data_IF_882464810952
#
_entry.id   IF_882464810952
#
_cell.length_a   1.000
_cell.length_b   1.000
_cell.length_c   1.000
_cell.angle_alpha   90.00
_cell.angle_beta   90.00
_cell.angle_gamma   90.00
#
_symmetry.space_group_name_H-M   'P 1'
#
loop_
_entity.id
_entity.type
_entity.pdbx_description
1 polymer ?
#
# COMPACT_ATOMS: atom_id res chain seq x y z
N UNK A 1 -10.80 -16.21 1.20
CA UNK A 1 -11.72 -15.07 2.18
C UNK A 1 -10.67 -13.70 1.71
N UNK A 2 -11.80 -12.65 2.18
CA UNK A 2 -11.13 -10.99 2.09
C UNK A 2 -11.08 -10.49 3.14
N UNK A 3 -10.33 -9.82 3.23
CA UNK A 3 -9.70 -9.08 4.41
C UNK A 3 -9.58 -7.80 3.86
N UNK A 4 -10.24 -6.16 3.85
CA UNK A 4 -10.21 -5.15 3.91
C UNK A 4 -9.19 -4.33 5.38
N UNK A 5 -8.60 -3.50 4.85
CA UNK A 5 -7.80 -2.57 5.70
C UNK A 5 -8.45 -2.35 6.80
N UNK A 6 -8.04 -2.67 8.16
CA UNK A 6 -9.03 -1.96 9.21
C UNK A 6 -9.12 -1.37 9.74
N UNK A 7 -8.18 0.08 9.53
CA UNK A 7 -8.17 1.25 10.22
C UNK A 7 -8.95 2.05 8.44
N UNK A 8 -9.42 1.90 7.96
CA UNK A 8 -10.11 2.78 7.07
C UNK A 8 -11.05 3.65 7.10
N UNK A 9 -11.71 3.81 8.53
CA UNK A 9 -12.12 4.75 9.15
C UNK A 9 -11.70 5.68 9.70
N UNK A 10 -10.26 6.27 10.07
CA UNK A 10 -9.17 6.84 10.74
C UNK A 10 -8.22 7.16 9.62
N UNK A 11 -8.17 6.36 8.70
CA UNK A 11 -7.35 6.87 7.32
C UNK A 11 -8.05 7.62 6.53
N UNK A 12 -9.20 7.96 6.34
CA UNK A 12 -10.18 8.77 5.34
C UNK A 12 -11.01 9.45 6.00
N UNK A 13 -11.98 10.44 5.27
CA UNK A 13 -12.82 11.50 6.39
C UNK A 13 -13.79 10.35 6.76
N UNK A 14 -14.06 10.22 7.70
CA UNK A 14 -15.13 9.40 8.64
C UNK A 14 -16.40 9.77 7.45
N UNK A 15 -17.33 10.57 7.30
CA UNK A 15 -18.06 10.97 6.79
C UNK A 15 -18.78 10.29 5.47
N UNK A 16 -17.10 9.61 4.90
CA UNK A 16 -17.52 8.79 3.33
C UNK A 16 -17.95 7.66 3.68
N UNK A 17 -18.04 6.97 4.94
CA UNK A 17 -18.25 5.56 5.67
C UNK A 17 -19.01 5.41 7.11
N UNK A 18 -20.19 6.58 7.01
CA UNK A 18 -20.66 6.83 8.19
C UNK A 18 -20.52 5.80 9.49
N UNK A 19 -21.65 4.88 8.92
CA UNK A 19 -22.04 3.60 9.62
C UNK A 19 -20.99 2.22 9.78
N UNK A 20 -20.24 1.91 8.80
CA UNK A 20 -19.22 0.98 8.66
C UNK A 20 -18.30 1.03 10.25
N UNK A 21 -18.15 -0.10 10.19
CA UNK A 21 -16.87 -0.50 11.33
C UNK A 21 -15.74 -1.52 10.46
N UNK A 22 -14.87 -1.22 10.65
CA UNK A 22 -13.38 -2.11 10.49
C UNK A 22 -12.74 -2.27 11.18
N UNK A 23 -11.88 -3.63 11.10
CA UNK A 23 -11.15 -3.58 12.20
C UNK A 23 -10.46 -5.31 11.85
N UNK A 24 -9.15 -5.21 12.91
CA UNK A 24 -8.53 -6.31 12.94
C UNK A 24 -9.59 -7.67 14.21
N UNK A 25 -10.24 -8.39 12.73
CA UNK A 25 -11.27 -9.27 13.59
C UNK A 25 -11.09 -10.90 13.41
N UNK A 26 -9.83 -10.84 14.34
CA UNK A 26 -9.29 -12.73 14.54
C UNK A 26 -10.74 -13.41 14.57
N UNK A 27 -11.39 -13.41 15.28
CA UNK A 27 -12.89 -14.66 15.85
C UNK A 27 -13.80 -14.60 14.41
N UNK A 28 -13.41 -13.39 13.48
CA UNK A 28 -14.76 -13.17 12.39
C UNK A 28 -13.81 -13.93 11.46
N UNK A 29 -12.87 -13.88 11.08
CA UNK A 29 -11.71 -14.98 10.19
C UNK A 29 -11.69 -16.12 10.58
N UNK A 30 -11.41 -16.70 12.04
CA UNK A 30 -11.74 -17.84 12.27
C UNK A 30 -12.73 -18.34 12.00
N UNK A 31 -14.17 -18.19 12.39
CA UNK A 31 -15.32 -18.25 11.86
C UNK A 31 -15.50 -18.37 10.21
N UNK A 32 -14.64 -17.87 9.36
CA UNK A 32 -14.88 -17.76 8.18
C UNK A 32 -13.87 -18.57 7.22
N UNK A 33 -13.07 -19.15 8.29
CA UNK A 33 -12.02 -20.49 8.01
C UNK A 33 -12.93 -21.48 8.25
N UNK A 34 -12.93 -21.70 9.44
CA UNK A 34 -13.62 -23.23 10.03
C UNK A 34 -14.79 -23.79 9.20
N UNK A 35 -16.15 -22.35 8.28
CA UNK A 35 -17.00 -22.46 7.74
C UNK A 35 -16.47 -22.76 5.99
N UNK A 36 -15.26 -22.37 5.61
CA UNK A 36 -14.46 -22.79 4.06
C UNK A 36 -14.59 -24.07 4.84
N UNK A 37 -13.42 -24.66 5.49
CA UNK A 37 -12.91 -26.04 6.09
C UNK A 37 -14.72 -26.96 6.08
N UNK A 38 -15.62 -26.51 6.67
CA UNK A 38 -16.47 -27.59 6.85
C UNK A 38 -16.87 -27.81 5.36
N UNK A 39 -17.25 -27.05 4.76
CA UNK A 39 -17.70 -26.97 3.40
C UNK A 39 -17.12 -27.67 2.68
N UNK A 40 -15.80 -28.02 2.41
CA UNK A 40 -14.86 -29.22 1.88
C UNK A 40 -13.69 -28.53 1.57
N UNK A 41 -13.09 -27.05 1.94
CA UNK A 41 -12.16 -26.46 1.50
C UNK A 41 -10.90 -27.35 2.15
N UNK A 42 -9.69 -27.45 0.43
CA UNK A 42 -8.67 -28.60 1.17
C UNK A 42 -7.73 -26.97 1.34
N UNK A 43 -7.90 -25.92 0.71
CA UNK A 43 -6.71 -24.45 0.49
C UNK A 43 -7.95 -23.65 1.33
N UNK A 44 -7.31 -22.81 2.28
CA UNK A 44 -7.98 -21.56 2.62
C UNK A 44 -6.64 -20.66 2.37
N UNK A 45 -7.32 -19.48 1.31
CA UNK A 45 -6.63 -18.21 1.51
C UNK A 45 -6.83 -17.00 1.54
N UNK A 46 -6.30 -16.26 2.50
CA UNK A 46 -7.01 -14.88 3.41
C UNK A 46 -5.99 -14.18 1.88
N UNK A 47 -7.10 -13.05 1.64
CA UNK A 47 -6.03 -12.33 0.62
C UNK A 47 -6.57 -10.70 1.55
N UNK A 48 -5.46 -10.58 1.67
CA UNK A 48 -5.32 -9.04 2.99
C UNK A 48 -5.24 -8.14 2.32
N UNK A 49 -5.66 -6.74 3.11
CA UNK A 49 -5.23 -5.39 2.98
C UNK A 49 -4.91 -4.92 4.78
N UNK A 50 -4.90 -5.77 5.36
CA UNK A 50 -4.03 -5.11 6.92
C UNK A 50 -3.05 -4.84 6.87
N UNK A 51 -1.42 -5.04 6.33
CA UNK A 51 -0.05 -4.85 6.06
C UNK A 51 0.50 -5.99 6.87
N UNK A 52 1.69 -6.25 6.00
CA UNK A 52 2.53 -7.33 5.95
C UNK A 52 2.75 -7.66 7.86
N UNK A 53 3.38 -6.90 8.69
CA UNK A 53 3.45 -7.37 9.83
C UNK A 53 2.04 -7.89 10.33
N UNK A 54 1.10 -6.88 10.28
CA UNK A 54 -0.05 -7.28 11.07
C UNK A 54 -0.54 -9.18 10.20
N UNK A 55 -0.35 -9.17 9.21
CA UNK A 55 -0.87 -10.03 8.91
C UNK A 55 0.26 -11.50 9.09
N UNK A 56 1.31 -11.37 9.44
CA UNK A 56 2.57 -11.87 9.87
C UNK A 56 1.78 -12.57 11.38
N UNK A 57 1.46 -11.67 12.51
CA UNK A 57 0.93 -11.61 13.53
C UNK A 57 -0.13 -12.55 13.65
N UNK A 58 -1.58 -12.51 12.63
CA UNK A 58 -2.63 -12.76 12.08
C UNK A 58 -2.09 -14.63 11.92
N UNK A 59 -1.45 -14.59 11.21
CA UNK A 59 -0.82 -16.06 10.76
C UNK A 59 -0.34 -17.16 12.48
N UNK A 60 -0.15 -16.19 12.81
CA UNK A 60 0.05 -17.02 14.26
C UNK A 60 -1.07 -16.50 15.01
N UNK A 61 -1.98 -16.66 14.90
CA UNK A 61 -3.15 -16.70 15.36
C UNK A 61 -4.45 -17.08 15.00
N UNK A 62 -5.03 -17.16 13.76
CA UNK A 62 -5.96 -17.55 13.29
C UNK A 62 -5.68 -18.76 12.75
N UNK A 63 -6.11 -20.42 13.46
CA UNK A 63 -5.36 -21.62 12.53
C UNK A 63 -6.19 -21.92 11.17
N UNK A 64 -5.79 -22.42 10.52
CA UNK A 64 -6.18 -23.33 9.17
C UNK A 64 -6.30 -22.39 7.84
N UNK A 65 -5.61 -21.45 7.53
CA UNK A 65 -5.29 -20.34 6.92
C UNK A 65 -3.86 -21.23 6.47
N UNK A 66 -3.96 -21.58 5.03
CA UNK A 66 -3.15 -21.89 4.73
C UNK A 66 -1.98 -21.00 3.79
N UNK A 67 -2.46 -19.60 2.71
CA UNK A 67 -1.83 -18.88 2.06
C UNK A 67 -2.80 -17.51 2.89
N UNK A 68 -1.74 -16.75 3.26
CA UNK A 68 -1.96 -14.78 3.18
C UNK A 68 -1.30 -13.63 2.31
N UNK A 69 -1.91 -13.91 1.05
CA UNK A 69 -1.70 -12.71 -0.07
C UNK A 69 -1.75 -11.68 0.61
N UNK A 70 -0.44 -11.01 1.29
CA UNK A 70 -0.45 -9.70 2.02
C UNK A 70 -0.32 -8.21 1.43
N UNK A 71 -1.51 -6.99 1.53
CA UNK A 71 -1.44 -6.02 0.64
C UNK A 71 -0.95 -5.05 1.97
N UNK A 72 -1.26 -3.31 1.11
CA UNK A 72 -1.13 -2.12 2.20
C UNK A 72 0.09 -2.15 2.46
N UNK A 73 1.43 -2.71 3.07
CA UNK A 73 2.68 -2.16 3.36
C UNK A 73 3.47 -1.81 2.19
N UNK A 74 3.00 -2.33 1.16
CA UNK A 74 4.02 -2.35 -0.58
C UNK A 74 5.24 -3.49 -0.02
N UNK A 75 5.01 -4.62 0.59
CA UNK A 75 6.76 -5.14 0.74
C UNK A 75 6.25 -6.07 -0.33
N UNK A 76 7.56 -6.43 -0.99
CA UNK A 76 7.77 -7.35 -1.73
C UNK A 76 8.70 -8.29 -1.39
N UNK A 77 8.58 -9.53 -1.32
CA UNK A 77 9.36 -10.53 -0.19
C UNK A 77 9.75 -11.64 -1.65
N UNK A 78 11.11 -11.89 -1.92
CA UNK A 78 11.47 -12.09 -2.87
C UNK A 78 11.75 -14.04 -2.32
N UNK A 79 10.97 -14.39 -1.62
CA UNK A 79 10.52 -15.77 -0.63
C UNK A 79 8.91 -15.79 0.27
N UNK A 80 8.27 -16.69 -0.06
CA UNK A 80 7.21 -16.68 0.79
C UNK A 80 8.15 -16.68 2.26
N UNK A 81 7.11 -16.19 3.15
CA UNK A 81 7.24 -16.89 4.64
C UNK A 81 6.48 -17.37 5.59
N UNK A 82 7.19 -18.70 5.61
CA UNK A 82 6.23 -19.39 6.78
C UNK A 82 5.91 -19.12 8.16
N UNK A 83 4.82 -19.07 8.49
CA UNK A 83 4.22 -18.48 9.58
C UNK A 83 3.42 -19.90 10.22
N UNK A 84 4.24 -20.50 11.00
CA UNK A 84 3.25 -21.81 11.77
C UNK A 84 2.66 -22.82 10.62
N UNK A 85 3.03 -22.58 9.65
CA UNK A 85 2.60 -23.37 8.57
C UNK A 85 1.53 -22.59 7.70
N UNK A 86 1.22 -21.31 7.82
CA UNK A 86 1.08 -20.16 6.57
C UNK A 86 1.75 -19.37 6.22
N UNK A 87 1.71 -19.49 4.73
CA UNK A 87 2.44 -18.90 4.03
C UNK A 87 2.06 -17.79 3.84
N UNK A 88 3.26 -17.01 4.15
CA UNK A 88 2.83 -15.09 3.53
C UNK A 88 3.46 -14.84 2.05
N UNK A 89 3.14 -13.89 1.37
CA UNK A 89 3.40 -13.89 0.40
C UNK A 89 3.22 -11.90 -0.08
N UNK A 90 4.20 -11.24 -0.12
CA UNK A 90 3.69 -9.81 -0.83
C UNK A 90 4.75 -9.36 -1.99
N UNK A 91 3.65 -8.61 -2.79
CA UNK A 91 3.95 -8.24 -3.86
C UNK A 91 4.62 -7.08 -4.65
N UNK A 92 5.09 -6.40 -3.52
CA UNK A 92 5.32 -5.02 -3.97
C UNK A 92 4.09 -4.34 -4.45
N UNK A 93 3.75 -3.09 -5.04
CA UNK A 93 2.92 -2.02 -5.58
C UNK A 93 3.39 -2.07 -6.53
N UNK A 94 2.73 -1.26 -7.51
CA UNK A 94 2.62 -0.31 -8.83
C UNK A 94 2.44 -1.27 -9.93
N UNK A 95 2.31 -2.54 -9.95
CA UNK A 95 2.02 -3.34 -10.97
C UNK A 95 3.88 -3.85 -11.27
N UNK A 96 4.79 -3.52 -10.36
CA UNK A 96 6.23 -3.70 -10.03
C UNK A 96 6.68 -5.09 -9.93
N UNK A 97 6.02 -5.85 -9.69
CA UNK A 97 5.59 -7.54 -9.75
C UNK A 97 4.56 -8.85 -9.61
N UNK A 98 4.76 -9.58 -10.11
CA UNK A 98 3.79 -10.61 -9.82
C UNK A 98 3.70 -11.61 -9.35
N UNK A 99 3.74 -11.81 -8.24
CA UNK A 99 3.93 -13.15 -7.63
C UNK A 99 3.14 -14.29 -7.94
N UNK A 100 3.58 -15.11 -8.40
CA UNK A 100 3.48 -16.78 -8.93
C UNK A 100 3.66 -17.66 -7.52
N UNK A 101 2.37 -18.31 -6.63
CA UNK A 101 2.42 -19.69 -5.71
C UNK A 101 1.84 -20.65 -6.39
N UNK A 102 3.11 -21.62 -6.58
CA UNK A 102 2.02 -22.79 -6.98
C UNK A 102 1.98 -23.67 -5.82
N UNK A 103 0.79 -24.67 -5.39
CA UNK A 103 1.03 -25.01 -4.30
C UNK A 103 0.83 -26.48 -4.51
N UNK A 104 1.36 -27.71 -4.44
CA UNK A 104 0.66 -29.22 -4.35
C UNK A 104 -0.32 -29.35 -3.15
N UNK A 105 -1.09 -30.00 -3.52
CA UNK A 105 -2.21 -29.86 -2.78
C UNK A 105 -3.12 -31.59 -3.02
N UNK A 106 -3.49 -32.17 -1.71
CA UNK A 106 -3.62 -33.62 -1.64
C UNK A 106 -5.13 -33.49 -0.64
N UNK A 107 -5.52 -34.81 0.03
CA UNK A 107 -6.95 -34.80 0.96
C UNK A 107 -6.20 -34.60 2.10
N UNK A 108 -5.17 -34.08 2.76
CA UNK A 108 -4.59 -33.40 4.02
C UNK A 108 -4.36 -32.34 3.80
N UNK A 109 -4.63 -31.82 2.93
CA UNK A 109 -3.89 -29.98 2.18
C UNK A 109 -2.82 -29.80 1.73
N UNK A 110 -2.20 -28.64 2.25
CA UNK A 110 -1.05 -28.25 1.01
C UNK A 110 -0.08 -29.05 1.46
N UNK A 111 0.58 -30.05 0.83
CA UNK A 111 1.85 -30.86 1.03
C UNK A 111 3.62 -30.26 0.58
N UNK A 112 3.41 -29.36 -0.72
CA UNK A 112 4.18 -28.34 -0.98
C UNK A 112 4.48 -27.21 -1.82
N UNK A 113 5.25 -26.12 -2.22
CA UNK A 113 4.82 -24.86 -2.53
C UNK A 113 6.07 -24.78 -3.63
N UNK A 114 6.34 -23.99 -4.62
CA UNK A 114 6.80 -23.21 -5.37
C UNK A 114 6.79 -21.99 -5.77
N UNK A 115 7.61 -20.92 -5.23
CA UNK A 115 7.25 -19.51 -4.96
C UNK A 115 8.40 -18.59 -6.41
N UNK A 116 7.60 -17.89 -6.76
CA UNK A 116 8.66 -16.61 -7.59
C UNK A 116 7.79 -15.41 -7.79
N UNK A 117 8.49 -14.53 -7.36
CA UNK A 117 8.34 -12.60 -7.37
C UNK A 117 8.64 -12.11 -8.86
N UNK A 118 8.02 -11.97 -9.46
CA UNK A 118 8.53 -12.14 -11.54
C UNK A 118 8.40 -10.51 -11.42
N UNK A 119 9.70 -9.99 -11.68
CA UNK A 119 9.22 -8.54 -12.27
C UNK A 119 8.56 -8.32 -13.47
N UNK A 120 7.94 -7.10 -13.65
CA UNK A 120 7.64 -6.75 -14.68
C UNK A 120 7.84 -5.53 -15.35
N UNK A 121 8.39 -6.36 -16.42
CA UNK A 121 9.82 -5.33 -17.30
C UNK A 121 9.21 -4.51 -18.61
N UNK A 122 9.04 -3.69 -18.43
CA UNK A 122 7.68 -3.19 -20.18
C UNK A 122 8.76 -3.40 -21.50
N UNK A 123 10.17 -3.67 -20.98
CA UNK A 123 11.17 -3.66 -22.24
C UNK A 123 11.42 -5.16 -22.83
N UNK A 124 10.51 -6.29 -21.58
CA UNK A 124 11.18 -7.55 -21.73
C UNK A 124 9.77 -8.30 -21.68
N UNK A 125 9.05 -7.95 -21.79
CA UNK A 125 7.38 -8.04 -21.58
C UNK A 125 6.53 -7.41 -23.03
N UNK A 126 6.29 -8.24 -23.58
CA UNK A 126 5.16 -7.55 -24.61
C UNK A 126 4.08 -7.39 -24.51
N UNK A 127 3.58 -6.51 -23.98
CA UNK A 127 2.05 -5.82 -23.59
C UNK A 127 1.01 -6.51 -24.62
N UNK A 128 -0.04 -6.82 -23.88
CA UNK A 128 -1.03 -7.18 -24.45
C UNK A 128 -1.87 -6.31 -25.25
N UNK A 129 -2.30 -6.25 -26.62
CA UNK A 129 -2.75 -5.30 -27.98
C UNK A 129 -4.24 -4.69 -27.16
N UNK A 130 -4.94 -5.68 -26.21
CA UNK A 130 -6.08 -4.87 -26.55
C UNK A 130 -6.33 -4.79 -25.23
N UNK A 131 -5.45 -4.63 -24.23
CA UNK A 131 -5.23 -4.30 -22.81
C UNK A 131 -4.24 -2.85 -23.24
N UNK A 132 -3.41 -2.66 -23.69
CA UNK A 132 -2.96 -1.30 -24.56
C UNK A 132 -3.46 -0.58 -25.28
N UNK A 133 -4.86 -0.74 -25.91
CA UNK A 133 -6.09 0.00 -26.46
C UNK A 133 -6.77 0.58 -25.49
N UNK A 134 -7.55 -0.45 -24.69
CA UNK A 134 -8.36 0.06 -23.44
C UNK A 134 -7.77 1.10 -22.54
N UNK A 135 -6.42 1.30 -22.03
CA UNK A 135 -5.37 2.40 -21.44
C UNK A 135 -5.93 3.44 -22.51
N UNK A 136 -4.72 3.72 -23.81
CA UNK A 136 -5.36 4.58 -24.85
C UNK A 136 -6.05 5.17 -25.00
N UNK A 137 -7.31 4.33 -24.49
CA UNK A 137 -8.61 4.74 -25.13
C UNK A 137 -9.21 5.45 -23.77
N UNK A 138 -9.02 4.83 -22.80
CA UNK A 138 -9.44 6.15 -21.34
C UNK A 138 -8.53 7.03 -20.96
N UNK A 139 -7.68 7.08 -21.47
CA UNK A 139 -6.30 7.90 -21.41
C UNK A 139 -6.55 9.27 -22.41
N UNK A 140 -6.82 8.99 -23.44
CA UNK A 140 -7.18 10.25 -24.57
C UNK A 140 -7.91 11.43 -24.35
N UNK A 141 -8.49 11.18 -23.28
CA UNK A 141 -9.54 12.65 -23.30
C UNK A 141 -8.71 13.23 -22.39
N UNK A 142 -7.29 12.76 -21.08
CA UNK A 142 -6.58 13.60 -20.25
C UNK A 142 -5.37 13.72 -21.11
N UNK A 143 -4.76 13.35 -22.57
CA UNK A 143 -3.59 12.88 -22.73
C UNK A 143 -2.98 14.55 -22.54
N UNK A 144 -3.70 15.30 -23.23
CA UNK A 144 -2.94 16.75 -22.98
C UNK A 144 -2.89 17.19 -21.63
N UNK A 145 -3.58 17.12 -20.24
CA UNK A 145 -4.00 17.66 -19.14
C UNK A 145 -2.45 16.93 -18.47
N UNK A 146 -2.57 15.12 -18.81
CA UNK A 146 -1.44 14.12 -18.12
C UNK A 146 0.10 14.62 -18.58
N UNK A 147 0.33 15.15 -19.71
CA UNK A 147 1.66 15.32 -20.61
C UNK A 147 1.56 16.81 -20.30
N UNK A 148 1.05 17.86 -19.82
CA UNK A 148 2.02 19.27 -19.26
C UNK A 148 2.97 19.09 -18.53
N UNK A 149 4.08 19.23 -19.41
CA UNK A 149 5.72 19.54 -18.46
C UNK A 149 5.50 20.54 -17.53
N UNK A 150 5.79 20.21 -15.95
CA UNK A 150 5.88 21.62 -15.56
C UNK A 150 7.62 21.84 -14.75
N UNK A 151 8.22 20.72 -15.26
CA UNK A 151 9.44 21.14 -15.40
C UNK A 151 10.43 20.01 -15.12
N UNK A 152 11.86 20.17 -14.87
CA UNK A 152 12.50 18.51 -15.25
C UNK A 152 13.45 18.21 -13.72
N UNK A 153 13.70 17.66 -12.91
CA UNK A 153 14.28 16.92 -11.99
C UNK A 153 15.89 17.18 -12.16
N UNK A 154 16.86 18.03 -11.59
CA UNK A 154 18.01 17.32 -11.30
C UNK A 154 18.72 16.54 -10.58
N UNK A 155 17.86 15.82 -9.80
CA UNK A 155 18.02 14.94 -8.63
C UNK A 155 16.77 13.61 -8.75
N UNK A 156 16.84 12.51 -8.10
CA UNK A 156 16.29 11.18 -7.71
C UNK A 156 15.16 12.32 -6.83
N UNK A 157 13.61 12.10 -7.36
CA UNK A 157 12.63 11.98 -6.83
C UNK A 157 12.17 10.98 -6.39
N UNK A 158 11.78 10.46 -4.94
CA UNK A 158 11.21 9.72 -4.78
C UNK A 158 10.60 9.51 -3.36
N UNK A 159 9.07 8.70 -2.98
CA UNK A 159 8.46 9.23 -1.84
C UNK A 159 8.58 8.17 -1.11
N UNK A 160 9.00 6.74 -1.07
CA UNK A 160 8.71 5.74 0.38
C UNK A 160 10.07 6.20 1.06
N UNK A 161 9.25 6.34 1.96
CA UNK A 161 10.75 6.51 3.05
C UNK A 161 10.08 6.71 4.47
N UNK A 162 10.55 5.94 5.81
CA UNK A 162 10.17 6.00 6.88
C UNK A 162 9.91 7.26 7.82
N UNK A 163 11.06 8.14 7.19
CA UNK A 163 11.07 9.42 7.65
C UNK A 163 10.79 10.90 6.90
N UNK A 164 11.51 10.50 5.25
CA UNK A 164 11.16 11.67 4.27
C UNK A 164 11.65 11.26 2.85
N UNK A 165 10.76 11.20 2.41
CA UNK A 165 11.21 10.98 0.42
C UNK A 165 11.53 12.47 -0.50
N UNK A 166 12.26 12.69 -1.19
CA UNK A 166 12.94 13.86 -1.69
C UNK A 166 11.54 14.71 -2.92
N UNK A 167 10.63 13.72 -3.18
CA UNK A 167 9.48 14.18 -3.75
C UNK A 167 8.59 15.20 -2.98
N UNK A 168 8.30 14.42 -1.50
CA UNK A 168 7.87 14.88 -0.32
C UNK A 168 8.11 16.87 0.06
N UNK A 169 9.63 16.49 0.07
CA UNK A 169 10.34 17.72 -0.08
C UNK A 169 9.68 18.74 -0.68
N UNK A 170 10.00 18.64 -1.96
CA UNK A 170 9.47 19.27 -3.47
C UNK A 170 8.09 19.72 -3.49
N UNK A 171 6.95 18.98 -2.37
CA UNK A 171 5.86 19.30 -2.15
C UNK A 171 5.61 20.55 -0.60
N UNK A 172 6.30 20.05 -0.10
CA UNK A 172 6.29 20.78 1.16
C UNK A 172 6.96 22.14 0.75
N UNK A 173 8.12 22.20 0.51
CA UNK A 173 8.81 23.66 -0.63
C UNK A 173 8.01 23.90 -1.25
N UNK A 174 7.22 23.82 -1.98
CA UNK A 174 6.19 24.75 -2.84
C UNK A 174 4.63 25.09 -2.07
N UNK A 175 4.58 24.47 -1.01
CA UNK A 175 3.47 24.70 -0.21
C UNK A 175 3.82 25.82 0.58
N UNK A 176 5.45 25.68 1.08
CA UNK A 176 5.80 27.07 2.30
C UNK A 176 6.22 28.17 0.89
N UNK A 177 6.73 27.75 -0.63
CA UNK A 177 6.79 29.14 -1.22
C UNK A 177 5.32 30.10 -1.34
N UNK A 178 4.11 29.15 -1.78
CA UNK A 178 3.04 29.58 -2.09
C UNK A 178 1.82 30.07 -0.89
N UNK A 179 2.25 29.58 0.43
CA UNK A 179 1.80 30.03 1.78
C UNK A 179 2.59 30.50 2.75
N UNK A 180 2.06 31.34 2.99
CA UNK A 180 2.93 32.06 4.25
C UNK A 180 2.83 31.25 5.60
N UNK A 181 3.72 29.88 5.79
CA UNK A 181 3.93 28.96 6.27
C UNK A 181 5.16 28.57 6.91
N UNK A 182 5.43 28.62 8.40
CA UNK A 182 6.39 28.30 8.77
C UNK A 182 7.03 27.19 8.84
N UNK A 183 6.38 25.52 8.31
CA UNK A 183 6.06 24.16 8.34
C UNK A 183 5.28 23.82 7.85
N UNK A 184 5.63 22.93 6.69
CA UNK A 184 4.86 22.20 5.52
C UNK A 184 4.59 20.83 6.42
N UNK A 185 3.69 19.99 6.40
CA UNK A 185 3.51 18.93 6.41
C UNK A 185 3.00 17.34 5.18
N UNK A 186 3.68 16.57 4.57
CA UNK A 186 2.86 15.61 3.73
C UNK A 186 2.55 14.50 4.40
N UNK A 187 1.73 13.85 4.17
CA UNK A 187 1.13 12.67 4.19
C UNK A 187 2.18 11.32 4.19
N UNK A 188 2.57 10.59 4.66
CA UNK A 188 3.82 9.29 4.56
C UNK A 188 2.59 8.12 4.00
N UNK A 189 2.22 8.76 2.12
CA UNK A 189 1.92 7.63 1.98
C UNK A 189 2.98 6.79 0.92
N UNK A 190 2.54 5.65 0.96
CA UNK A 190 3.66 4.44 -0.09
C UNK A 190 3.07 4.54 -1.36
N UNK A 191 2.38 5.16 -1.82
CA UNK A 191 1.77 4.94 -3.31
C UNK A 191 2.81 6.20 -4.06
N UNK A 192 2.77 6.66 -5.43
CA UNK A 192 3.51 7.01 -5.87
C UNK A 192 5.05 6.54 -6.40
N UNK A 193 5.44 7.02 -7.75
CA UNK A 193 6.74 6.88 -8.71
C UNK A 193 7.67 7.42 -8.10
N UNK A 194 9.42 7.27 -8.97
CA UNK A 194 9.92 7.55 -8.77
C UNK A 194 10.26 8.30 -10.41
N UNK A 195 11.05 9.65 -9.71
CA UNK A 195 11.57 10.54 -11.02
C UNK A 195 13.42 10.25 -11.05
N UNK A 196 13.64 10.07 -11.80
CA UNK A 196 15.08 9.58 -12.63
C UNK A 196 15.78 11.35 -12.49
N UNK A 197 16.91 11.78 -12.60
CA UNK A 197 17.44 12.82 -13.01
C UNK A 197 17.43 13.22 -13.95
N UNK A 198 17.30 14.29 -14.71
CA UNK A 198 16.86 14.74 -15.98
C UNK A 198 15.57 14.32 -16.41
N UNK A 199 14.36 13.79 -15.98
CA UNK A 199 13.01 13.51 -16.14
C UNK A 199 12.33 15.07 -16.00
N UNK A 200 11.12 14.59 -17.08
CA UNK A 200 10.57 16.11 -16.73
C UNK A 200 9.83 15.59 -15.85
N UNK A 201 9.07 16.56 -15.07
CA UNK A 201 8.26 16.54 -14.27
C UNK A 201 6.97 16.68 -14.73
N UNK A 202 6.26 16.21 -15.06
CA UNK A 202 4.47 16.19 -15.48
C UNK A 202 3.43 16.10 -14.96
N UNK A 203 2.13 16.77 -15.26
CA UNK A 203 1.04 16.89 -14.40
C UNK A 203 0.86 15.26 -13.67
N UNK A 204 0.80 14.37 -14.86
CA UNK A 204 1.00 12.99 -14.10
C UNK A 204 1.60 12.53 -12.84
N UNK A 205 2.87 12.70 -13.00
CA UNK A 205 3.68 12.90 -11.68
C UNK A 205 3.34 13.85 -10.67
N UNK A 206 2.67 14.43 -10.72
CA UNK A 206 1.52 15.71 -9.35
C UNK A 206 0.55 14.61 -8.89
N UNK A 207 -0.29 14.11 -10.04
CA UNK A 207 -1.16 13.42 -9.70
C UNK A 207 -0.62 11.77 -9.25
N UNK A 208 0.25 11.26 -9.73
CA UNK A 208 0.56 10.03 -8.86
C UNK A 208 1.44 10.38 -7.73
N UNK A 209 1.52 11.12 -7.21
CA UNK A 209 1.80 11.48 -5.68
C UNK A 209 1.06 12.16 -4.72
N UNK A 210 -0.06 12.92 -5.58
CA UNK A 210 -0.88 13.50 -4.67
C UNK A 210 -2.64 13.60 -4.95
N UNK A 211 -2.91 12.16 -5.91
CA UNK A 211 -4.12 12.03 -5.98
C UNK A 211 -5.15 11.50 -4.91
N UNK A 212 -5.35 12.51 -4.27
CA UNK A 212 -6.77 11.80 -2.82
C UNK A 212 -7.83 12.65 -3.57
N UNK A 213 -9.32 12.21 -3.02
CA UNK A 213 -10.77 12.60 -3.67
C UNK A 213 -10.78 13.55 -2.24
N UNK A 214 -9.73 14.11 -1.54
CA UNK A 214 -9.64 14.89 -0.82
C UNK A 214 -8.51 15.94 -0.92
N UNK A 215 -7.94 16.72 -1.99
CA UNK A 215 -6.73 17.22 -2.13
C UNK A 215 -6.27 18.62 -1.51
N UNK A 216 -7.63 18.54 -1.00
CA UNK A 216 -7.51 20.92 -0.49
C UNK A 216 -6.62 20.47 0.21
N UNK A 217 -5.68 21.51 0.19
CA UNK A 217 -4.11 22.43 1.26
C UNK A 217 -5.03 23.03 2.27
N UNK A 218 -4.64 22.59 3.53
CA UNK A 218 -4.73 23.84 5.05
C UNK A 218 -3.45 24.36 5.47
N UNK A 219 -3.74 25.29 5.33
CA UNK A 219 -2.81 26.23 6.61
C UNK A 219 -3.86 26.40 8.10
N UNK A 220 -3.05 26.29 9.38
CA UNK A 220 -3.89 26.19 10.14
C UNK A 220 -2.31 26.81 11.28
N UNK A 221 -2.79 27.54 12.52
CA UNK A 221 -1.74 27.69 13.31
C UNK A 221 -1.80 26.36 14.60
N UNK A 222 -0.83 25.73 14.57
CA UNK A 222 -0.11 24.69 15.44
C UNK A 222 0.58 25.53 16.79
N UNK A 223 0.76 24.71 17.84
CA UNK A 223 1.34 25.75 18.86
C UNK A 223 2.27 24.02 18.92
N UNK A 224 4.05 24.51 19.12
CA UNK A 224 4.82 23.40 18.83
C UNK A 224 4.73 22.63 19.81
N UNK A 225 4.27 22.37 21.39
CA UNK A 225 3.69 21.00 21.44
C UNK A 225 2.95 20.23 20.93
N UNK A 226 1.87 21.57 20.18
CA UNK A 226 0.53 20.16 18.98
C UNK A 226 1.27 19.90 18.02
N UNK A 227 2.32 20.23 17.64
CA UNK A 227 3.28 19.68 16.66
C UNK A 227 4.18 18.86 17.46
N UNK A 228 4.64 18.54 18.25
CA UNK A 228 5.24 17.75 19.51
C UNK A 228 4.99 16.05 19.44
N UNK A 229 3.22 16.59 19.83
CA UNK A 229 2.54 15.17 20.26
C UNK A 229 2.27 14.71 18.72
N UNK A 230 1.66 15.57 17.78
CA UNK A 230 1.28 15.22 16.36
C UNK A 230 2.62 14.30 16.10
N UNK A 231 3.87 14.31 16.39
CA UNK A 231 5.12 13.41 15.25
C UNK A 231 5.22 12.43 16.74
N UNK A 232 4.90 12.67 17.86
CA UNK A 232 4.99 11.38 18.70
C UNK A 232 3.87 10.61 18.92
N UNK A 233 2.56 10.84 18.30
CA UNK A 233 1.45 10.16 18.17
C UNK A 233 2.27 8.85 16.58
N UNK A 234 2.70 9.75 15.80
CA UNK A 234 2.96 9.10 14.51
C UNK A 234 3.90 8.38 14.90
N UNK A 235 5.32 8.17 15.71
CA UNK A 235 6.27 7.61 15.78
C UNK A 235 5.95 6.14 16.78
N UNK A 236 4.96 6.82 17.52
CA UNK A 236 4.47 5.52 18.97
C UNK A 236 3.68 4.41 17.89
N UNK A 237 2.99 5.18 16.43
CA UNK A 237 2.59 4.35 15.53
C UNK A 237 2.98 3.09 14.89
N UNK A 238 3.91 4.14 13.89
CA UNK A 238 5.18 3.41 13.24
C UNK A 238 5.89 2.61 13.84
N UNK A 239 6.75 2.98 15.47
CA UNK A 239 7.52 1.59 15.07
C UNK A 239 7.02 0.88 16.94
N UNK A 240 5.98 0.44 16.88
CA UNK A 240 5.10 -0.15 17.83
C UNK A 240 5.52 -1.42 17.68
N UNK A 241 5.85 -1.86 19.06
CA UNK A 241 6.54 -3.55 18.56
C UNK A 241 5.18 -4.42 18.49
N UNK A 242 4.22 -3.97 18.46
CA UNK A 242 2.76 -4.82 18.57
C UNK A 242 2.48 -4.49 17.06
N UNK A 243 2.52 -5.25 16.45
CA UNK A 243 2.03 -4.80 14.88
C UNK A 243 0.32 -4.88 14.45
N UNK A 244 -0.22 -5.44 15.71
CA UNK A 244 -1.60 -4.64 15.35
C UNK A 244 -1.86 -3.11 16.45
N UNK A 245 -0.77 -2.88 16.36
CA UNK A 245 -1.20 -1.44 16.85
C UNK A 245 -0.51 -0.27 15.88
N UNK A 246 -0.06 -0.69 14.31
CA UNK A 246 0.88 -0.38 13.27
C UNK A 246 -0.04 -0.25 12.08
N UNK A 247 -0.36 0.91 11.80
CA UNK A 247 -1.59 1.39 10.51
C UNK A 247 -0.65 1.34 9.19
N UNK A 248 0.81 1.37 9.34
CA UNK A 248 0.90 0.97 8.04
C UNK A 248 1.23 1.85 6.87
N UNK A 249 1.46 3.15 7.41
CA UNK A 249 2.22 4.47 6.88
C UNK A 249 3.62 4.29 7.30
N UNK A 250 3.85 5.89 6.74
CA UNK A 250 5.54 6.17 7.26
C UNK A 250 5.08 7.67 7.67
N UNK A 251 6.21 8.26 7.99
CA UNK A 251 5.65 9.38 8.52
C UNK A 251 5.89 10.33 7.65
#
# INVERSE_FOLDING_TARGET
IGQAFPYTPIANPRYMMPDWSFGIREDAVQKSVDAARQKGAQVVVLLSHNGFDVDRKMAGRVKGIDVILAGHTHDAIPRALDVGGTLLVASGSHGKFLSRLDLDVDGDGVRDYRYHLIPVLTDAIEPDPRMGRLVEDIRRPHEDELAEVLGETESLLYRRGNFNGTFDDLICNALLERRDAQIALSPGFRWGASLLPGQQITAEDVYDATAITYPETYRNEMSGEMLKMIFEDVADNLFNEDPYYQHGGDM
#
